data_IF_768770134407
#
_entry.id   IF_768770134407
#
_cell.length_a   1.000
_cell.length_b   1.000
_cell.length_c   1.000
_cell.angle_alpha   90.00
_cell.angle_beta   90.00
_cell.angle_gamma   90.00
#
_symmetry.space_group_name_H-M   'P 1'
#
loop_
_entity.id
_entity.type
_entity.pdbx_description
1 polymer ?
#
# COMPACT_ATOMS: atom_id res chain seq x y z
N UNK A 1 23.08 1.45 -3.61
CA UNK A 1 22.52 1.85 -1.79
C UNK A 1 21.21 1.17 -2.62
N UNK A 2 21.10 0.01 -1.41
CA UNK A 2 19.83 -1.09 -1.78
C UNK A 2 18.61 -0.01 -0.78
N UNK A 3 17.87 1.00 -1.31
CA UNK A 3 16.83 1.40 -0.36
C UNK A 3 15.91 0.29 0.29
N UNK A 4 16.51 0.17 2.03
CA UNK A 4 15.86 -0.59 2.66
C UNK A 4 14.38 0.39 3.16
N UNK A 5 13.52 -1.05 2.64
CA UNK A 5 11.88 -1.00 2.93
C UNK A 5 11.46 -0.43 4.23
N UNK A 6 11.82 0.11 5.21
CA UNK A 6 11.91 0.41 6.35
C UNK A 6 10.77 1.66 6.76
N UNK A 7 10.03 1.37 8.06
CA UNK A 7 9.28 2.46 8.57
C UNK A 7 10.05 3.60 9.12
N UNK A 8 9.20 4.46 9.81
CA UNK A 8 9.82 5.93 10.13
C UNK A 8 10.14 5.50 11.56
N UNK A 9 11.32 4.54 12.15
CA UNK A 9 11.86 3.85 12.90
C UNK A 9 12.76 3.09 12.64
N UNK A 10 13.32 3.27 11.33
CA UNK A 10 14.30 2.48 10.19
C UNK A 10 13.60 0.73 10.60
N UNK A 11 12.63 0.71 10.61
CA UNK A 11 12.73 -1.11 10.60
C UNK A 11 11.80 -1.32 9.97
N UNK A 12 12.58 -2.93 9.10
CA UNK A 12 12.28 -3.19 7.77
C UNK A 12 11.05 -3.44 7.81
N UNK A 13 9.96 -3.16 6.51
CA UNK A 13 8.35 -3.73 6.66
C UNK A 13 8.66 -5.68 6.44
N UNK A 14 7.86 -6.07 6.36
CA UNK A 14 7.64 -7.96 6.09
C UNK A 14 6.38 -8.20 5.66
N UNK A 15 6.39 -9.22 4.63
CA UNK A 15 5.53 -9.94 3.87
C UNK A 15 4.74 -10.59 5.22
N UNK A 16 3.71 -10.27 5.39
CA UNK A 16 2.29 -10.49 6.16
C UNK A 16 2.20 -9.42 7.83
N UNK A 17 2.66 -8.93 7.53
CA UNK A 17 2.16 -7.49 8.22
C UNK A 17 1.22 -6.47 7.77
N UNK A 18 1.00 -5.88 8.73
CA UNK A 18 -0.52 -5.16 9.02
C UNK A 18 0.22 -3.83 8.64
N UNK A 19 -0.66 -3.06 7.70
CA UNK A 19 -0.29 -1.50 7.56
C UNK A 19 -1.72 -0.70 7.59
N UNK A 20 -1.33 0.82 7.76
CA UNK A 20 -2.96 1.10 7.35
C UNK A 20 -1.81 2.23 6.33
N UNK A 21 -2.77 2.18 5.73
CA UNK A 21 -2.66 3.79 4.31
C UNK A 21 -2.41 4.80 5.11
N UNK A 22 -1.63 5.66 4.46
CA UNK A 22 -1.86 6.68 4.63
C UNK A 22 -2.25 8.27 3.47
N UNK A 23 -2.03 7.21 2.44
CA UNK A 23 -2.41 8.19 1.17
C UNK A 23 -1.96 6.99 -0.12
N UNK A 24 -2.59 7.21 -1.13
CA UNK A 24 -2.90 6.75 -2.39
C UNK A 24 -1.39 7.56 -3.53
N UNK A 25 -0.89 7.16 -3.65
CA UNK A 25 0.70 7.01 -4.41
C UNK A 25 -0.05 8.38 -5.78
N UNK A 26 0.03 9.66 -6.17
CA UNK A 26 -0.38 10.08 -7.35
C UNK A 26 -0.20 9.73 -8.62
N UNK A 27 0.77 8.54 -8.80
CA UNK A 27 1.01 7.90 -10.13
C UNK A 27 0.48 6.88 -10.11
N UNK A 28 -0.90 6.36 -9.29
CA UNK A 28 -1.07 5.49 -9.57
C UNK A 28 -2.96 5.33 -9.84
N UNK A 29 -3.26 6.79 -9.67
CA UNK A 29 -4.43 7.36 -10.37
C UNK A 29 -4.06 7.41 -12.28
N UNK A 30 -2.62 7.83 -12.44
CA UNK A 30 -2.93 7.87 -13.77
C UNK A 30 -2.31 6.94 -14.66
N UNK A 31 -2.62 5.82 -13.70
CA UNK A 31 -2.44 4.43 -14.25
C UNK A 31 -3.73 3.83 -14.27
N UNK A 32 -4.56 3.97 -13.24
CA UNK A 32 -6.14 2.96 -13.46
C UNK A 32 -6.98 4.08 -14.20
N UNK A 33 -7.82 4.06 -14.75
CA UNK A 33 -9.20 4.74 -15.06
C UNK A 33 -9.91 4.82 -13.60
N UNK A 34 -10.58 6.04 -14.22
CA UNK A 34 -10.88 7.23 -13.08
C UNK A 34 -11.91 6.39 -12.46
N UNK A 35 -12.99 5.07 -12.56
CA UNK A 35 -13.76 4.64 -12.44
C UNK A 35 -13.50 3.87 -10.59
N UNK A 36 -11.93 3.60 -10.87
CA UNK A 36 -11.60 3.02 -9.61
C UNK A 36 -11.27 4.05 -9.08
N UNK A 37 -11.39 5.76 -8.89
CA UNK A 37 -10.62 6.53 -8.09
C UNK A 37 -11.07 6.67 -7.54
N UNK A 38 -12.36 6.79 -6.56
CA UNK A 38 -13.26 6.73 -6.02
C UNK A 38 -12.68 5.19 -5.29
N UNK A 39 -12.55 4.51 -5.58
CA UNK A 39 -12.59 2.75 -4.52
C UNK A 39 -10.81 3.17 -3.71
N UNK A 40 -10.10 3.64 -4.90
CA UNK A 40 -8.96 3.73 -3.94
C UNK A 40 -8.91 4.76 -2.92
N UNK A 41 -9.51 5.99 -3.17
CA UNK A 41 -9.82 6.78 -2.39
C UNK A 41 -10.21 6.48 -0.73
N UNK A 42 -11.12 5.86 -1.08
CA UNK A 42 -11.79 4.58 -0.02
C UNK A 42 -10.75 4.08 1.18
N UNK A 43 -9.48 3.73 0.29
CA UNK A 43 -8.61 2.81 1.12
C UNK A 43 -7.42 3.83 1.91
N UNK A 44 -7.86 4.93 2.00
CA UNK A 44 -7.10 5.87 2.66
C UNK A 44 -7.50 5.57 4.21
N UNK A 45 -6.50 5.35 5.55
CA UNK A 45 -7.04 4.99 6.16
C UNK A 45 -7.56 4.00 6.35
N UNK A 46 -7.69 2.49 5.73
CA UNK A 46 -8.04 1.47 5.71
C UNK A 46 -6.54 0.91 6.44
N UNK A 47 -6.85 -0.47 6.72
CA UNK A 47 -6.18 -1.79 7.09
C UNK A 47 -5.81 -2.86 6.02
N UNK A 48 -4.74 -2.78 5.99
CA UNK A 48 -4.03 -3.71 4.59
C UNK A 48 -2.76 -4.75 5.17
N UNK A 49 -2.82 -5.73 4.41
CA UNK A 49 -1.72 -6.78 4.81
C UNK A 49 -0.94 -6.79 3.43
N UNK A 50 0.45 -6.71 3.82
CA UNK A 50 1.51 -6.62 3.15
C UNK A 50 1.61 -7.99 2.57
N UNK A 51 1.43 -8.37 1.00
CA UNK A 51 1.26 -9.46 0.22
C UNK A 51 2.56 -9.66 -0.19
N UNK A 52 3.39 -8.79 -0.46
CA UNK A 52 4.96 -8.55 -0.92
C UNK A 52 5.12 -7.72 -0.87
N UNK A 53 6.66 -7.32 -1.28
CA UNK A 53 7.72 -6.56 -0.98
C UNK A 53 9.07 -7.00 -2.49
N UNK A 54 8.93 -5.74 -3.71
CA UNK A 54 9.85 -5.62 -4.59
C UNK A 54 10.85 -5.11 -4.73
N UNK A 55 12.30 -5.42 -5.69
CA UNK A 55 13.51 -5.02 -5.63
C UNK A 55 13.47 -3.51 -5.42
N UNK A 56 12.63 -2.71 -5.69
CA UNK A 56 12.64 -1.19 -6.01
C UNK A 56 11.59 -0.56 -4.93
N UNK A 57 11.29 -1.30 -3.66
CA UNK A 57 11.48 -0.93 -2.08
C UNK A 57 9.95 -0.07 -2.52
N UNK A 58 9.25 -1.11 -2.88
CA UNK A 58 7.95 -1.31 -2.62
C UNK A 58 6.77 -2.06 -1.86
N UNK A 59 5.91 -2.08 -1.40
CA UNK A 59 5.20 -2.94 -0.77
C UNK A 59 3.62 -3.29 -1.77
N UNK A 60 3.26 -4.66 -1.97
CA UNK A 60 2.37 -4.67 -2.45
C UNK A 60 1.17 -4.54 -1.26
N UNK A 61 0.05 -4.43 -1.73
CA UNK A 61 -1.25 -4.29 -0.63
C UNK A 61 -2.24 -4.70 -1.50
N UNK A 62 -3.38 -5.74 -1.19
CA UNK A 62 -4.62 -6.39 -1.47
C UNK A 62 -5.34 -5.58 -1.36
N UNK A 63 -6.70 -4.73 -1.83
CA UNK A 63 -8.10 -4.32 -1.20
C UNK A 63 -8.97 -4.77 -2.00
N UNK A 64 -10.60 -4.86 -1.60
CA UNK A 64 -11.35 -4.99 -2.38
C UNK A 64 -12.16 -4.37 -3.12
N UNK A 65 -12.69 -4.16 -4.29
CA UNK A 65 -13.78 -3.14 -4.79
C UNK A 65 -15.29 -3.67 -4.15
N UNK A 66 -15.89 -2.51 -4.54
CA UNK A 66 -17.52 -2.65 -4.25
C UNK A 66 -18.03 -4.46 -4.66
N UNK A 67 -17.61 -5.12 -5.33
CA UNK A 67 -18.05 -6.53 -5.66
C UNK A 67 -17.12 -7.30 -4.94
N UNK A 68 -16.54 -6.98 -3.97
CA UNK A 68 -15.43 -8.27 -3.25
C UNK A 68 -14.44 -8.50 -4.17
N UNK A 69 -14.37 -7.88 -5.18
CA UNK A 69 -12.54 -8.12 -6.18
C UNK A 69 -11.71 -8.39 -6.05
N UNK A 70 -11.15 -8.82 -5.33
CA UNK A 70 -9.53 -8.55 -4.78
C UNK A 70 -8.85 -7.80 -6.18
N UNK A 71 -7.87 -6.45 -5.09
CA UNK A 71 -7.24 -5.74 -6.38
C UNK A 71 -5.83 -5.73 -5.70
N UNK A 72 -4.92 -5.68 -6.32
CA UNK A 72 -3.15 -5.21 -5.79
C UNK A 72 -2.98 -4.00 -6.58
N UNK A 73 -2.41 -3.48 -5.81
CA UNK A 73 -1.52 -2.08 -5.74
C UNK A 73 -0.18 -2.32 -5.23
N UNK A 74 0.97 -1.65 -5.45
CA UNK A 74 2.52 -1.29 -5.42
C UNK A 74 2.67 -0.27 -4.83
N UNK A 75 2.91 -0.09 -3.70
CA UNK A 75 3.02 1.12 -3.05
C UNK A 75 4.31 2.00 -2.29
N UNK A 76 4.50 3.16 -1.91
CA UNK A 76 5.66 3.24 -1.18
C UNK A 76 5.82 3.28 0.53
N UNK A 77 6.68 3.09 1.24
CA UNK A 77 6.70 2.84 2.13
C UNK A 77 6.12 4.10 2.84
N UNK A 78 6.82 5.16 2.68
CA UNK A 78 6.08 6.46 2.62
C UNK A 78 4.30 6.68 3.02
N UNK A 79 3.88 5.88 2.03
CA UNK A 79 2.01 6.25 1.68
C UNK A 79 1.65 5.04 2.92
N UNK A 80 2.32 4.58 4.03
CA UNK A 80 1.96 3.54 4.84
C UNK A 80 2.40 3.84 6.11
N UNK A 81 1.79 3.27 6.76
CA UNK A 81 2.68 3.40 8.97
C UNK A 81 1.91 2.04 9.36
N UNK A 82 3.00 1.64 9.94
CA UNK A 82 2.93 0.46 10.92
C UNK A 82 1.51 0.68 11.95
N UNK A 83 0.76 -0.63 12.32
CA UNK A 83 -0.49 -0.42 13.36
C UNK A 83 0.56 -0.90 14.41
N UNK A 84 0.99 0.23 15.35
CA UNK A 84 1.86 0.02 16.52
C UNK A 84 0.09 -1.01 17.56
N UNK A 85 0.30 -2.07 17.66
CA UNK A 85 -0.48 -3.10 18.71
C UNK A 85 -0.15 -2.17 20.38
#
# INVERSE_FOLDING_TARGET
>A
MEKKLVDHQEKPFKKGEVVRMLEIPRDLFSRLPEAHHADLKAEVGNVHRIQDLDEYGKMELEFHDKNYMPHTIWVSPSCVTRILK
#
